data_IF_979710251891
#
_entry.id   IF_979710251891
#
_cell.length_a   1.000
_cell.length_b   1.000
_cell.length_c   1.000
_cell.angle_alpha   90.00
_cell.angle_beta   90.00
_cell.angle_gamma   90.00
#
_symmetry.space_group_name_H-M   'P 1'
#
loop_
_entity.id
_entity.type
_entity.pdbx_description
1 polymer ?
#
# COMPACT_ATOMS: atom_id res chain seq x y z
N UNK A 1 7.15 5.31 -0.05
CA UNK A 1 7.11 3.94 -0.84
C UNK A 1 8.17 4.06 -2.08
N UNK A 2 8.13 5.21 -2.89
CA UNK A 2 9.26 4.64 -3.98
C UNK A 2 10.20 3.53 -3.62
N UNK A 3 11.18 4.40 -1.95
CA UNK A 3 12.32 3.71 -1.26
C UNK A 3 12.22 2.34 -1.21
N UNK A 4 10.71 1.91 -0.51
CA UNK A 4 10.83 0.53 -0.64
C UNK A 4 10.40 -0.11 -1.45
N UNK A 5 9.88 0.18 -2.70
CA UNK A 5 9.89 -0.22 -4.10
C UNK A 5 11.16 -0.79 -4.92
N UNK A 6 12.08 0.13 -4.54
CA UNK A 6 12.94 0.30 -4.99
C UNK A 6 14.09 -1.03 -4.09
N UNK A 7 13.52 -1.05 -3.09
CA UNK A 7 14.59 -1.80 -2.22
C UNK A 7 14.22 -3.74 -2.29
N UNK A 8 12.58 -3.78 -3.00
CA UNK A 8 11.96 -5.01 -3.01
C UNK A 8 12.81 -5.16 -4.09
N UNK A 9 13.14 -4.20 -5.64
CA UNK A 9 13.65 -4.66 -6.14
C UNK A 9 14.82 -5.29 -6.42
N UNK A 10 15.93 -4.65 -5.33
CA UNK A 10 16.93 -5.23 -5.32
C UNK A 10 17.33 -6.66 -4.35
N UNK A 11 15.83 -6.92 -3.55
CA UNK A 11 15.79 -7.91 -2.61
C UNK A 11 15.52 -9.01 -3.71
N UNK A 12 14.71 -8.81 -4.55
CA UNK A 12 14.23 -9.89 -5.35
C UNK A 12 15.15 -10.28 -6.07
N UNK A 13 16.09 -9.36 -6.66
CA UNK A 13 17.55 -9.74 -7.57
C UNK A 13 18.31 -10.93 -6.46
N UNK A 14 18.36 -10.56 -5.65
CA UNK A 14 18.93 -11.10 -4.31
C UNK A 14 18.14 -12.89 -4.46
N UNK A 15 16.68 -12.94 -4.21
CA UNK A 15 16.14 -14.03 -4.28
C UNK A 15 16.50 -15.19 -5.41
N UNK A 16 16.56 -14.31 -6.95
CA UNK A 16 17.17 -14.74 -8.07
C UNK A 16 18.60 -15.25 -7.89
N UNK A 17 19.35 -14.77 -7.16
CA UNK A 17 21.02 -15.39 -7.02
C UNK A 17 21.46 -16.24 -6.58
N UNK A 18 19.88 -16.73 -4.97
CA UNK A 18 20.29 -17.69 -4.31
C UNK A 18 20.01 -19.37 -4.49
N UNK A 19 21.15 -19.86 -4.17
CA UNK A 19 20.96 -21.22 -4.71
C UNK A 19 20.00 -22.45 -3.58
N UNK A 20 18.91 -22.30 -4.20
CA UNK A 20 17.82 -22.72 -3.63
C UNK A 20 17.48 -24.45 -2.91
N UNK A 21 17.82 -25.30 -2.30
CA UNK A 21 17.45 -26.41 -1.91
C UNK A 21 16.64 -27.12 -3.48
N UNK A 22 17.14 -28.08 -4.32
CA UNK A 22 16.03 -28.15 -5.39
C UNK A 22 14.40 -28.89 -5.02
N UNK A 23 14.12 -28.86 -3.78
CA UNK A 23 13.30 -29.55 -3.38
C UNK A 23 11.92 -28.63 -2.95
N UNK A 24 12.78 -27.47 -2.21
CA UNK A 24 12.43 -26.08 -1.46
C UNK A 24 12.47 -24.71 -2.15
N UNK A 25 12.44 -24.76 -3.69
CA UNK A 25 12.28 -23.59 -4.55
C UNK A 25 10.79 -23.15 -4.40
N UNK A 26 10.26 -21.81 -3.65
CA UNK A 26 9.14 -21.20 -3.39
C UNK A 26 8.43 -20.38 -4.49
N UNK A 27 8.45 -21.25 -5.83
CA UNK A 27 7.84 -20.77 -6.90
C UNK A 27 6.42 -19.82 -6.85
N UNK A 28 5.98 -20.06 -5.77
CA UNK A 28 4.30 -19.33 -5.61
C UNK A 28 4.71 -18.54 -4.73
N UNK A 29 5.39 -17.92 -3.70
CA UNK A 29 5.54 -17.05 -3.29
C UNK A 29 6.52 -16.15 -3.89
N UNK A 30 7.83 -16.41 -4.93
CA UNK A 30 7.76 -15.87 -6.10
C UNK A 30 7.24 -15.20 -7.15
N UNK A 31 6.27 -15.97 -7.26
CA UNK A 31 5.29 -15.72 -8.24
C UNK A 31 4.71 -14.41 -7.84
N UNK A 32 4.27 -14.41 -6.38
CA UNK A 32 2.72 -13.48 -5.86
C UNK A 32 3.93 -12.50 -5.05
N UNK A 33 5.48 -12.39 -4.97
CA UNK A 33 6.14 -10.97 -4.89
C UNK A 33 6.40 -10.10 -6.03
N UNK A 34 6.37 -10.34 -7.30
CA UNK A 34 6.82 -10.10 -8.67
C UNK A 34 5.19 -9.40 -8.76
N UNK A 35 4.05 -10.48 -8.66
CA UNK A 35 2.90 -9.46 -8.70
C UNK A 35 2.51 -8.15 -7.90
N UNK A 36 2.48 -9.04 -6.69
CA UNK A 36 2.24 -7.57 -5.75
C UNK A 36 3.12 -6.58 -5.62
N UNK A 37 4.25 -6.73 -6.17
CA UNK A 37 5.28 -5.51 -6.19
C UNK A 37 5.21 -5.00 -7.66
N UNK A 38 4.80 -5.29 -8.65
CA UNK A 38 4.71 -5.10 -9.77
C UNK A 38 2.94 -4.16 -9.91
N UNK A 39 1.91 -4.27 -9.44
CA UNK A 39 0.94 -3.61 -9.14
C UNK A 39 1.34 -2.92 -8.43
N UNK A 40 2.29 -3.01 -6.79
CA UNK A 40 2.94 -1.27 -6.50
C UNK A 40 3.36 -0.29 -7.16
N UNK A 41 4.07 -0.98 -8.15
CA UNK A 41 4.93 0.43 -8.87
C UNK A 41 3.75 0.60 -9.95
N UNK A 42 2.77 0.17 -10.58
CA UNK A 42 1.81 0.21 -10.86
C UNK A 42 1.06 1.52 -10.49
N UNK A 43 0.65 1.27 -9.12
CA UNK A 43 -0.19 2.36 -8.21
C UNK A 43 0.63 3.30 -8.10
N UNK A 44 1.55 3.61 -7.96
CA UNK A 44 2.27 4.63 -7.37
C UNK A 44 2.73 6.03 -7.95
N UNK A 45 2.57 5.78 -9.79
CA UNK A 45 2.33 6.87 -11.06
C UNK A 45 0.82 7.58 -10.39
N UNK A 46 -0.11 6.68 -9.70
CA UNK A 46 -1.54 7.30 -9.98
C UNK A 46 -1.60 7.60 -8.58
N UNK A 47 -0.82 7.00 -7.16
CA UNK A 47 -1.15 7.84 -6.23
C UNK A 47 -0.60 9.12 -6.31
N UNK A 48 1.18 9.77 -6.94
CA UNK A 48 1.21 10.21 -6.92
C UNK A 48 0.24 11.62 -7.81
N UNK A 49 -0.27 10.92 -8.79
CA UNK A 49 -1.27 11.86 -9.23
C UNK A 49 -2.48 12.42 -8.80
N UNK A 50 -3.09 11.09 -7.66
CA UNK A 50 -4.09 11.55 -6.63
C UNK A 50 -3.46 12.26 -5.73
N UNK A 51 -2.15 12.80 -5.24
CA UNK A 51 -2.10 12.96 -4.19
C UNK A 51 -1.77 14.47 -4.85
N UNK A 52 -1.19 15.22 -5.64
CA UNK A 52 -1.07 16.39 -6.43
C UNK A 52 -2.31 16.95 -6.56
N UNK A 53 -3.28 16.44 -7.20
CA UNK A 53 -4.43 16.78 -7.80
C UNK A 53 -5.54 16.91 -6.53
N UNK A 54 -5.26 16.08 -5.22
CA UNK A 54 -5.99 15.75 -4.27
C UNK A 54 -7.01 15.50 -4.68
N UNK A 55 -7.41 14.25 -5.41
CA UNK A 55 -8.28 13.48 -5.87
C UNK A 55 -8.91 12.95 -4.62
N UNK A 56 -10.90 12.88 -4.40
CA UNK A 56 -11.08 12.37 -3.48
C UNK A 56 -10.73 13.09 -1.89
N UNK A 57 -9.86 14.47 -1.89
CA UNK A 57 -10.24 14.93 -0.71
C UNK A 57 -11.26 15.89 -0.25
N UNK A 58 -12.37 15.82 -1.56
CA UNK A 58 -13.57 16.21 -0.51
C UNK A 58 -14.44 15.11 -1.51
N UNK A 59 -15.64 15.34 -1.28
CA UNK A 59 -16.82 14.47 -1.88
C UNK A 59 -17.02 14.00 -3.42
N UNK A 60 -16.04 15.24 -4.08
CA UNK A 60 -16.21 15.25 -5.03
C UNK A 60 -17.73 16.42 -6.27
N UNK A 61 -18.33 16.72 -5.13
CA UNK A 61 -19.52 17.06 -5.25
C UNK A 61 -19.32 18.53 -5.09
N UNK A 62 -18.27 19.15 -5.05
CA UNK A 62 -18.20 20.28 -4.86
C UNK A 62 -18.55 20.86 -3.62
N UNK A 63 -19.04 20.51 -2.64
CA UNK A 63 -19.11 20.42 -1.18
C UNK A 63 -17.82 20.92 -0.23
N UNK A 64 -17.87 21.66 0.39
CA UNK A 64 -16.85 21.68 1.59
C UNK A 64 -17.81 21.78 3.21
N UNK A 65 -18.04 20.53 3.38
CA UNK A 65 -18.21 21.13 5.07
C UNK A 65 -17.37 21.97 5.90
N UNK A 66 -18.29 22.72 6.61
CA UNK A 66 -17.53 24.03 7.04
C UNK A 66 -16.71 25.51 6.46
N UNK A 67 -17.34 25.32 5.45
CA UNK A 67 -17.29 26.61 4.25
C UNK A 67 -17.46 27.72 4.84
N UNK A 68 -19.09 27.47 5.00
CA UNK A 68 -19.90 28.79 5.80
C UNK A 68 -20.19 28.20 6.98
N UNK A 69 -19.67 28.39 8.19
CA UNK A 69 -19.98 28.76 9.65
C UNK A 69 -20.34 30.35 9.71
N UNK A 70 -21.66 30.28 9.08
CA UNK A 70 -22.55 31.50 9.07
C UNK A 70 -23.65 30.11 9.52
N UNK A 71 -24.60 30.93 10.50
CA UNK A 71 -25.17 30.00 11.03
C UNK A 71 -26.86 29.39 10.83
N UNK A 72 -26.96 29.57 9.67
CA UNK A 72 -28.51 29.08 9.03
C UNK A 72 -27.26 29.04 7.37
N UNK A 73 -26.59 27.49 7.01
CA UNK A 73 -26.23 27.37 5.32
C UNK A 73 -27.35 26.61 5.58
N UNK A 74 -28.28 27.04 4.41
CA UNK A 74 -29.46 25.85 3.43
C UNK A 74 -28.76 24.67 3.09
N UNK A 75 -29.32 23.75 3.92
CA UNK A 75 -28.91 21.73 3.07
C UNK A 75 -28.96 22.15 2.23
N UNK A 76 -28.43 21.62 1.27
CA UNK A 76 -28.20 21.59 -0.23
C UNK A 76 -29.97 20.82 -0.25
N UNK A 77 -31.10 21.03 -0.86
CA UNK A 77 -31.97 20.68 -1.44
C UNK A 77 -31.95 19.21 -1.69
N UNK A 78 -32.80 18.01 -1.76
CA UNK A 78 -32.57 16.76 -1.58
C UNK A 78 -32.31 16.22 -3.15
N UNK A 79 -31.53 16.96 -3.96
CA UNK A 79 -31.32 16.66 -4.64
C UNK A 79 -29.43 15.89 -4.36
N UNK A 80 -29.76 15.85 -3.21
CA UNK A 80 -28.64 14.51 -2.81
C UNK A 80 -29.66 13.50 -2.67
N UNK A 81 -30.66 13.08 -3.94
CA UNK A 81 -31.34 12.31 -4.26
C UNK A 81 -30.17 10.46 -4.64
N UNK A 82 -30.24 9.93 -3.85
CA UNK A 82 -30.05 8.33 -3.74
C UNK A 82 -30.44 8.19 -5.25
N UNK A 83 -30.10 8.88 -6.21
CA UNK A 83 -29.95 8.82 -7.62
C UNK A 83 -29.00 8.16 -8.00
N UNK A 84 -28.15 6.87 -8.33
CA UNK A 84 -27.05 7.40 -9.18
C UNK A 84 -26.10 5.87 -8.79
N UNK A 85 -26.78 4.77 -8.54
CA UNK A 85 -25.93 3.34 -8.70
C UNK A 85 -25.25 3.63 -10.12
N UNK A 86 -23.86 3.19 -9.99
CA UNK A 86 -22.99 3.84 -11.04
C UNK A 86 -21.54 3.81 -10.60
N UNK A 87 -20.49 3.97 -11.69
CA UNK A 87 -19.09 4.55 -11.55
C UNK A 87 -19.30 6.11 -11.09
N UNK A 88 -20.20 7.01 -11.44
CA UNK A 88 -20.70 8.13 -10.96
C UNK A 88 -20.88 8.58 -9.77
N UNK A 89 -21.86 7.45 -9.18
CA UNK A 89 -22.30 7.78 -7.62
C UNK A 89 -20.80 7.38 -6.67
N UNK A 90 -20.19 6.35 -7.26
CA UNK A 90 -18.92 5.87 -6.55
C UNK A 90 -17.91 7.25 -6.62
N UNK A 91 -17.42 7.94 -7.49
CA UNK A 91 -16.88 8.41 -7.50
C UNK A 91 -16.88 10.00 -6.69
N UNK A 92 -18.26 10.28 -6.66
CA UNK A 92 -18.77 11.49 -5.78
C UNK A 92 -18.58 10.96 -4.16
N UNK A 93 -19.12 9.49 -4.11
CA UNK A 93 -19.10 9.25 -2.68
C UNK A 93 -17.78 8.33 -2.33
N UNK A 94 -16.44 8.70 -3.64
CA UNK A 94 -15.19 8.46 -3.12
C UNK A 94 -14.46 9.06 -2.13
N UNK A 95 -14.10 8.52 -0.90
CA UNK A 95 -13.17 9.02 0.33
C UNK A 95 -11.60 9.37 -0.09
N UNK A 96 -11.20 10.29 1.08
CA UNK A 96 -9.73 10.13 0.08
C UNK A 96 -8.92 9.26 -0.26
N UNK A 97 -8.82 9.30 -1.76
CA UNK A 97 -8.41 8.34 -2.73
C UNK A 97 -6.81 8.15 -2.46
N UNK A 98 -6.19 9.10 -2.33
CA UNK A 98 -4.65 9.16 -2.13
C UNK A 98 -4.21 8.60 -0.86
N UNK A 99 -4.68 8.51 0.68
CA UNK A 99 -4.46 7.57 1.46
C UNK A 99 -5.30 6.18 1.26
N UNK A 100 -6.03 5.81 0.84
CA UNK A 100 -6.18 4.74 0.33
C UNK A 100 -5.64 4.33 -0.61
N UNK A 101 -4.96 4.65 -1.83
CA UNK A 101 -3.87 4.05 -2.41
C UNK A 101 -2.44 4.10 -1.94
N UNK A 102 -2.52 4.86 -1.29
CA UNK A 102 -1.08 4.41 -0.23
C UNK A 102 -1.08 3.03 0.68
N UNK A 103 -2.32 3.09 1.34
CA UNK A 103 -2.52 1.86 2.37
C UNK A 103 -2.63 0.63 1.10
N UNK A 104 -3.16 0.49 0.50
CA UNK A 104 -3.14 -0.69 -0.53
C UNK A 104 -1.59 -0.77 -1.20
N UNK A 105 -0.85 0.42 -1.72
CA UNK A 105 0.37 0.47 -2.23
C UNK A 105 1.66 -0.40 -0.92
N UNK A 106 1.39 -0.01 -0.02
CA UNK A 106 1.95 -0.33 1.21
C UNK A 106 2.14 -1.87 1.45
N UNK A 107 0.53 -2.48 1.28
CA UNK A 107 -0.20 -3.73 1.88
C UNK A 107 0.55 -4.68 0.70
N UNK A 108 0.69 -4.50 -0.50
CA UNK A 108 1.10 -4.97 -1.97
C UNK A 108 2.72 -4.99 -1.92
N UNK A 109 3.42 -3.89 -0.88
CA UNK A 109 4.98 -4.14 -0.81
C UNK A 109 5.30 -4.73 0.04
N UNK A 110 4.57 -4.88 1.30
CA UNK A 110 4.82 -5.32 2.81
C UNK A 110 4.35 -7.23 2.88
N UNK A 111 3.45 -7.34 2.44
CA UNK A 111 2.96 -8.80 2.15
C UNK A 111 4.04 -9.76 1.57
N UNK A 112 3.96 -9.41 0.26
CA UNK A 112 5.40 -10.63 -0.32
C UNK A 112 6.36 -10.67 0.44
N UNK A 113 7.01 -9.43 0.88
CA UNK A 113 8.37 -9.68 1.82
C UNK A 113 8.18 -10.67 2.52
N UNK A 114 7.27 -10.67 3.79
CA UNK A 114 6.43 -11.58 4.78
C UNK A 114 6.79 -13.20 4.20
N UNK A 115 6.50 -12.90 3.11
CA UNK A 115 6.02 -14.54 2.28
C UNK A 115 7.22 -14.87 2.16
N UNK A 116 8.03 -14.09 1.54
CA UNK A 116 9.35 -14.80 1.27
C UNK A 116 10.61 -14.67 1.96
N UNK A 117 10.71 -13.50 3.27
CA UNK A 117 11.21 -14.45 4.51
C UNK A 117 10.92 -15.33 5.61
N UNK A 118 9.46 -15.50 5.16
CA UNK A 118 9.49 -17.11 6.09
C UNK A 118 9.71 -18.14 5.55
N UNK A 119 9.83 -18.20 4.13
CA UNK A 119 10.45 -19.30 2.92
C UNK A 119 12.03 -19.24 3.21
N UNK A 120 12.30 -18.36 3.40
CA UNK A 120 13.90 -17.97 3.92
C UNK A 120 14.39 -18.66 5.06
N UNK A 121 13.28 -18.85 5.86
CA UNK A 121 13.55 -19.32 7.40
C UNK A 121 13.30 -20.46 7.17
N UNK A 122 12.07 -21.09 7.09
CA UNK A 122 11.84 -22.52 6.30
C UNK A 122 12.87 -23.39 5.28
N UNK A 123 13.53 -22.74 4.21
CA UNK A 123 14.48 -23.50 3.95
C UNK A 123 16.33 -23.19 4.91
N UNK A 124 16.32 -22.52 5.75
CA UNK A 124 17.16 -22.47 6.66
C UNK A 124 18.83 -21.66 6.14
N UNK A 125 18.03 -20.64 5.53
CA UNK A 125 18.99 -19.42 5.01
C UNK A 125 18.46 -18.16 5.77
N UNK A 126 18.04 -18.00 6.89
CA UNK A 126 18.04 -16.56 8.12
C UNK A 126 17.54 -17.46 8.74
N UNK A 127 17.86 -17.27 9.83
CA UNK A 127 17.97 -17.08 11.31
C UNK A 127 16.94 -17.03 11.24
N UNK A 128 15.16 -17.66 12.87
CA UNK A 128 14.52 -17.55 13.80
C UNK A 128 14.46 -16.44 14.35
N UNK A 129 15.68 -15.72 14.85
CA UNK A 129 15.42 -14.55 15.15
C UNK A 129 15.39 -13.24 14.73
N UNK A 130 15.60 -13.43 13.14
CA UNK A 130 15.44 -12.28 12.47
C UNK A 130 13.81 -12.20 11.94
N UNK A 131 12.59 -13.23 12.40
CA UNK A 131 11.46 -12.86 12.79
C UNK A 131 10.88 -11.68 13.65
N UNK A 132 11.60 -11.32 14.48
CA UNK A 132 11.69 -10.25 15.43
C UNK A 132 12.63 -8.75 15.10
N UNK A 133 13.37 -8.63 14.17
CA UNK A 133 13.72 -7.64 13.84
C UNK A 133 12.90 -6.75 12.74
N UNK A 134 13.06 -5.37 12.85
CA UNK A 134 12.39 -4.85 11.71
C UNK A 134 13.30 -3.76 10.78
N UNK A 135 12.94 -2.90 9.78
CA UNK A 135 13.79 -2.24 9.17
C UNK A 135 13.41 -1.09 10.19
N UNK A 136 13.24 -0.81 11.36
CA UNK A 136 13.46 0.12 12.04
C UNK A 136 14.01 0.27 13.21
N UNK A 137 14.63 -1.31 13.55
CA UNK A 137 15.54 -1.21 14.77
C UNK A 137 16.54 -0.58 14.70
N UNK A 138 17.17 0.35 13.72
CA UNK A 138 18.07 1.27 14.05
C UNK A 138 17.85 2.09 14.39
N UNK A 139 16.44 2.69 14.49
CA UNK A 139 16.23 3.56 15.42
C UNK A 139 16.04 3.43 17.07
N UNK A 140 15.36 2.06 17.52
CA UNK A 140 15.70 1.89 18.55
C UNK A 140 17.48 1.30 19.04
N UNK A 141 18.06 2.61 18.88
CA UNK A 141 19.45 1.95 19.34
C UNK A 141 19.01 1.15 20.81
N UNK A 142 19.69 -0.08 20.53
CA UNK A 142 19.62 -1.38 21.61
C UNK A 142 20.59 -0.72 22.36
N UNK A 143 19.90 -0.27 23.62
CA UNK A 143 20.27 0.28 25.05
C UNK A 143 20.41 -0.86 25.60
N UNK A 144 20.82 -2.12 25.58
CA UNK A 144 20.49 -3.02 26.39
C UNK A 144 19.50 -3.97 27.27
N UNK A 145 19.32 -4.83 26.05
CA UNK A 145 18.78 -5.90 26.77
C UNK A 145 19.43 -7.27 26.06
#
# INVERSE_FOLDING_TARGET
QAFIAFQSALRFLDYLDLAWPAASVPRLELHAYVVLTGTAVLLLPVFLAAAVFKVGNMANDGFKLGRSMSTCSVDPPSSVSLGGGGPRGFWRHSGPTAPFLHIVAAFCLLLPRLLMEARLIQAGFLPKDMIWRTDLDFLVAQRDR
#
